data_IF_719123460692
#
_entry.id   IF_719123460692
#
_cell.length_a   1.000
_cell.length_b   1.000
_cell.length_c   1.000
_cell.angle_alpha   90.00
_cell.angle_beta   90.00
_cell.angle_gamma   90.00
#
_symmetry.space_group_name_H-M   'P 1'
#
loop_
_entity.id
_entity.type
_entity.pdbx_description
1 polymer ?
#
# COMPACT_ATOMS: atom_id res chain seq x y z
N UNK A 1 -5.40 -18.87 11.38
CA UNK A 1 -5.26 -17.29 10.93
C UNK A 1 -6.68 -16.79 9.83
N UNK A 2 -6.87 -15.61 10.76
CA UNK A 2 -7.69 -14.85 9.91
C UNK A 2 -8.03 -15.04 8.31
N UNK A 3 -9.00 -15.35 7.91
CA UNK A 3 -9.66 -15.65 6.58
C UNK A 3 -10.73 -14.42 6.65
N UNK A 4 -10.98 -13.25 5.46
CA UNK A 4 -12.43 -13.02 4.78
C UNK A 4 -12.84 -13.16 3.71
N UNK A 5 -14.13 -13.98 3.19
CA UNK A 5 -14.30 -13.84 1.86
C UNK A 5 -15.25 -13.00 1.13
N UNK A 6 -14.35 -12.18 -0.13
CA UNK A 6 -14.70 -11.26 -0.92
C UNK A 6 -14.75 -11.42 -2.12
N UNK A 7 -16.24 -11.27 -2.74
CA UNK A 7 -16.05 -11.58 -4.17
C UNK A 7 -15.97 -13.29 -4.74
N UNK A 8 -15.70 -13.72 -3.58
CA UNK A 8 -15.62 -15.70 -3.79
C UNK A 8 -13.49 -15.57 -4.00
N UNK A 9 -12.97 -14.61 -3.13
CA UNK A 9 -11.83 -14.40 -3.00
C UNK A 9 -11.60 -15.00 -1.64
N UNK A 10 -10.72 -15.37 -1.35
CA UNK A 10 -10.02 -15.75 0.42
C UNK A 10 -9.24 -14.16 0.64
N UNK A 11 -9.53 -13.53 1.49
CA UNK A 11 -8.27 -12.36 1.65
C UNK A 11 -7.88 -12.81 3.28
N UNK A 12 -6.42 -12.92 3.43
CA UNK A 12 -6.04 -13.39 4.36
C UNK A 12 -5.32 -11.72 5.05
N UNK A 13 -5.22 -12.16 6.64
CA UNK A 13 -5.46 -10.72 7.18
C UNK A 13 -4.54 -11.08 8.64
N UNK A 14 -3.47 -10.24 9.28
CA UNK A 14 -3.25 -10.81 10.38
C UNK A 14 -3.42 -9.31 11.55
N UNK A 15 -3.74 -9.40 12.33
CA UNK A 15 -3.98 -8.53 13.64
C UNK A 15 -2.94 -8.73 14.86
N UNK A 16 -2.33 -7.40 14.99
CA UNK A 16 -1.33 -7.23 15.97
C UNK A 16 -1.45 -5.75 16.78
N UNK A 17 -1.59 -6.00 18.09
CA UNK A 17 -1.41 -4.70 18.92
C UNK A 17 -2.65 -4.34 19.52
N UNK A 18 -2.59 -3.13 19.94
CA UNK A 18 -4.15 -2.95 20.16
C UNK A 18 -4.30 -1.36 20.48
N UNK A 19 -5.46 -0.65 20.24
CA UNK A 19 -5.79 0.55 20.49
C UNK A 19 -6.76 1.13 19.12
N UNK A 20 -6.64 2.09 18.62
CA UNK A 20 -6.67 2.99 17.37
C UNK A 20 -6.26 1.85 16.08
N UNK A 21 -7.50 1.51 15.29
CA UNK A 21 -7.30 0.53 14.08
C UNK A 21 -6.52 1.16 13.19
N UNK A 22 -5.55 0.57 12.40
CA UNK A 22 -4.35 0.99 11.67
C UNK A 22 -4.64 0.23 10.47
N UNK A 23 -5.56 -0.03 9.31
CA UNK A 23 -5.17 -0.74 8.27
C UNK A 23 -3.89 -0.41 7.41
N UNK A 24 -3.22 -1.65 7.28
CA UNK A 24 -1.77 -1.43 6.65
C UNK A 24 -1.69 -2.76 5.28
N UNK A 25 -1.67 -1.43 3.96
CA UNK A 25 -1.33 -2.55 3.09
C UNK A 25 -0.30 -1.82 2.00
N UNK A 26 0.75 -3.43 1.76
CA UNK A 26 2.03 -3.53 0.59
C UNK A 26 1.77 -3.09 -0.36
N UNK A 27 3.01 -3.46 -1.13
CA UNK A 27 2.81 -2.76 -2.52
C UNK A 27 3.21 -4.45 -3.81
N UNK A 28 2.84 -4.07 -4.77
CA UNK A 28 3.07 -5.08 -5.82
C UNK A 28 4.23 -6.33 -5.46
N UNK A 29 4.37 -7.04 -5.85
CA UNK A 29 5.12 -8.39 -4.70
C UNK A 29 5.80 -8.24 -3.57
N UNK A 30 4.89 -7.84 -2.76
CA UNK A 30 5.06 -7.82 -1.42
C UNK A 30 3.79 -8.36 -0.65
N UNK A 31 4.06 -8.78 0.66
CA UNK A 31 2.61 -9.57 1.53
C UNK A 31 2.90 -8.67 2.98
N UNK A 32 2.13 -9.06 3.86
CA UNK A 32 2.04 -8.50 5.55
C UNK A 32 3.27 -8.58 6.18
N UNK A 33 4.09 -9.60 5.51
CA UNK A 33 5.32 -9.98 6.15
C UNK A 33 6.26 -9.24 5.81
N UNK A 34 6.28 -8.60 4.88
CA UNK A 34 6.93 -7.01 5.00
C UNK A 34 7.28 -6.15 5.71
N UNK A 35 5.98 -5.72 6.54
CA UNK A 35 5.95 -4.66 7.56
C UNK A 35 6.44 -5.02 8.90
N UNK A 36 6.92 -7.02 8.39
CA UNK A 36 7.32 -6.82 10.28
C UNK A 36 9.17 -6.74 9.50
N UNK A 37 9.32 -7.15 8.86
CA UNK A 37 10.83 -7.01 7.85
C UNK A 37 11.43 -5.85 8.23
N UNK A 38 10.00 -5.46 7.80
CA UNK A 38 10.52 -3.58 7.74
C UNK A 38 10.78 -2.29 8.50
N UNK A 39 10.22 -3.03 9.69
CA UNK A 39 10.05 -2.79 11.75
C UNK A 39 8.80 -2.05 11.63
N UNK A 40 8.04 -1.58 10.70
CA UNK A 40 6.39 -1.06 10.75
C UNK A 40 5.74 -1.58 12.08
N UNK A 41 5.92 -2.84 11.77
CA UNK A 41 4.78 -3.61 13.14
C UNK A 41 5.54 -3.53 14.36
N UNK A 42 6.73 -3.68 14.71
CA UNK A 42 7.54 -3.26 15.61
C UNK A 42 7.65 -2.28 16.20
N UNK A 43 7.61 -0.69 15.36
CA UNK A 43 6.89 0.48 15.83
C UNK A 43 5.26 0.95 16.37
N UNK A 44 4.64 0.65 15.41
CA UNK A 44 3.26 0.53 15.29
C UNK A 44 2.24 -0.43 16.33
N UNK A 45 2.64 -1.38 16.54
CA UNK A 45 1.64 -2.26 17.35
C UNK A 45 1.84 -1.69 19.03
N UNK A 46 2.67 -0.83 19.48
CA UNK A 46 2.94 -0.49 20.91
C UNK A 46 1.55 0.30 20.54
N UNK A 47 0.75 1.18 19.54
CA UNK A 47 -0.23 2.22 20.12
C UNK A 47 -1.23 1.85 18.77
N UNK A 48 -1.02 1.46 18.22
CA UNK A 48 -2.70 0.85 16.70
C UNK A 48 -2.51 -0.38 17.07
N UNK A 49 -4.03 -0.86 16.97
CA UNK A 49 -4.47 -2.00 16.26
C UNK A 49 -4.13 -2.29 14.89
N UNK A 50 -3.08 -2.79 14.62
CA UNK A 50 -2.86 -2.88 13.17
C UNK A 50 -3.43 -3.90 12.45
N UNK A 51 -4.16 -3.74 11.38
CA UNK A 51 -4.94 -4.67 10.33
C UNK A 51 -3.90 -4.78 9.22
N UNK A 52 -2.87 -6.01 9.03
CA UNK A 52 -1.97 -6.19 8.24
C UNK A 52 -3.06 -6.92 6.72
N UNK A 53 -2.92 -6.41 5.77
CA UNK A 53 -3.51 -7.04 5.17
C UNK A 53 -2.67 -7.82 3.43
N UNK A 54 -3.29 -8.91 3.20
CA UNK A 54 -2.19 -10.14 1.91
C UNK A 54 -3.39 -8.92 1.15
N UNK A 55 -3.29 -8.85 0.02
CA UNK A 55 -3.97 -8.23 -1.12
C UNK A 55 -4.40 -9.45 -1.72
N UNK A 56 -5.13 -9.56 -2.47
CA UNK A 56 -5.52 -10.47 -3.50
C UNK A 56 -4.55 -10.49 -4.59
N UNK A 57 -4.22 -11.79 -5.12
CA UNK A 57 -3.27 -12.11 -5.47
C UNK A 57 -1.47 -11.95 -4.81
N UNK A 58 -1.97 -12.33 -3.69
CA UNK A 58 -0.37 -11.94 -2.63
C UNK A 58 -0.69 -12.61 -1.77
N UNK A 59 0.71 -12.67 -1.09
CA UNK A 59 0.73 -13.65 0.17
C UNK A 59 0.02 -14.71 0.52
N UNK A 60 -1.03 -14.92 1.54
CA UNK A 60 -1.75 -16.47 1.99
C UNK A 60 -2.88 -15.99 1.12
N UNK A 61 -3.82 -14.85 0.33
CA UNK A 61 -4.91 -14.44 -0.48
C UNK A 61 -4.88 -15.16 -1.55
N UNK A 62 -6.29 -15.45 -1.82
CA UNK A 62 -6.44 -16.46 -3.52
C UNK A 62 -6.08 -15.30 -4.34
N UNK A 63 -5.23 -16.11 -5.38
CA UNK A 63 -4.41 -15.38 -6.11
C UNK A 63 -5.50 -15.99 -7.65
N UNK A 64 -6.38 -15.23 -8.37
CA UNK A 64 -6.96 -15.34 -9.40
C UNK A 64 -5.85 -15.06 -10.43
N UNK A 65 -6.21 -15.34 -11.77
CA UNK A 65 -5.77 -14.94 -13.06
C UNK A 65 -5.50 -13.94 -13.62
N UNK A 66 -7.28 -13.99 -13.48
CA UNK A 66 -8.41 -12.95 -14.80
C UNK A 66 -7.88 -11.58 -14.35
N UNK A 67 -7.60 -10.80 -15.00
CA UNK A 67 -7.54 -9.16 -14.62
C UNK A 67 -8.07 -8.68 -14.08
N UNK A 68 -9.31 -9.42 -14.41
CA UNK A 68 -11.08 -8.54 -13.86
C UNK A 68 -10.85 -8.73 -12.31
N UNK A 69 -10.47 -9.59 -11.93
CA UNK A 69 -10.87 -9.65 -10.58
C UNK A 69 -9.60 -8.97 -9.76
N UNK A 70 -9.04 -7.72 -10.19
CA UNK A 70 -8.53 -6.88 -9.81
C UNK A 70 -8.55 -5.47 -9.84
N UNK A 71 -10.04 -5.47 -10.52
CA UNK A 71 -10.44 -3.71 -10.35
C UNK A 71 -10.04 -3.29 -9.03
N UNK A 72 -9.93 -1.58 -9.01
CA UNK A 72 -9.52 -1.23 -8.30
C UNK A 72 -11.07 -1.22 -6.54
N UNK A 73 -11.98 -0.70 -6.85
CA UNK A 73 -13.75 -0.96 -6.28
C UNK A 73 -13.38 -2.54 -5.46
N UNK A 74 -13.11 -3.87 -6.52
CA UNK A 74 -12.64 -4.95 -5.53
C UNK A 74 -11.23 -5.11 -4.24
N UNK A 75 -10.60 -4.54 -5.18
CA UNK A 75 -8.73 -4.24 -3.54
C UNK A 75 -9.88 -3.43 -2.76
N UNK A 76 -10.66 -2.27 -3.13
CA UNK A 76 -11.42 -1.21 -2.06
C UNK A 76 -11.87 -2.21 -1.10
N UNK A 77 -13.13 -2.95 -1.96
CA UNK A 77 -14.05 -3.95 -0.79
C UNK A 77 -13.35 -4.97 -0.15
N UNK A 78 -11.94 -5.63 -0.78
CA UNK A 78 -11.57 -6.11 0.36
C UNK A 78 -11.13 -5.39 1.91
N UNK A 79 -10.73 -4.23 1.94
CA UNK A 79 -10.30 -3.63 2.94
C UNK A 79 -11.12 -3.68 3.60
N UNK A 80 -12.36 -3.30 3.10
CA UNK A 80 -13.96 -3.00 4.06
C UNK A 80 -14.43 -4.02 4.53
N UNK A 81 -14.59 -5.20 3.79
CA UNK A 81 -14.30 -6.64 4.52
C UNK A 81 -13.68 -7.15 5.29
N UNK A 82 -12.47 -6.99 5.33
CA UNK A 82 -11.30 -6.85 6.44
C UNK A 82 -11.76 -6.05 7.64
N UNK A 83 -11.99 -4.73 7.38
CA UNK A 83 -12.75 -4.12 8.76
C UNK A 83 -13.80 -4.48 9.21
N UNK A 84 -14.66 -4.80 8.59
CA UNK A 84 -16.51 -5.36 8.60
C UNK A 84 -16.08 -6.73 10.06
N UNK A 85 -15.09 -7.76 9.61
CA UNK A 85 -14.90 -8.38 9.91
C UNK A 85 -14.06 -8.80 11.60
N UNK A 86 -13.42 -7.30 11.31
CA UNK A 86 -12.85 -7.13 12.86
C UNK A 86 -13.88 -5.83 13.82
N UNK A 87 -14.79 -5.89 12.94
CA UNK A 87 -15.94 -5.15 13.33
C UNK A 87 -15.31 -3.20 13.30
N UNK A 88 -14.82 -3.06 12.41
CA UNK A 88 -14.21 -1.54 12.61
C UNK A 88 -14.87 -1.19 11.35
N UNK A 89 -15.63 -0.07 12.33
CA UNK A 89 -16.23 1.49 11.46
C UNK A 89 -15.27 2.32 10.75
N UNK A 90 -14.50 2.85 11.82
CA UNK A 90 -13.11 3.37 11.11
C UNK A 90 -12.01 3.09 10.99
N UNK A 91 -11.09 3.39 10.91
CA UNK A 91 -9.59 3.33 10.54
C UNK A 91 -8.38 4.18 10.18
N UNK A 92 -7.53 4.16 10.36
CA UNK A 92 -6.50 5.26 9.62
C UNK A 92 -5.91 4.06 8.60
N UNK A 93 -4.85 4.58 7.44
CA UNK A 93 -4.97 3.99 6.61
C UNK A 93 -3.14 3.94 6.40
N UNK A 94 -2.41 2.87 6.16
CA UNK A 94 -1.00 2.97 6.00
C UNK A 94 -0.78 2.45 4.04
N UNK A 95 -0.79 2.76 3.18
CA UNK A 95 -0.60 1.81 1.69
C UNK A 95 0.88 2.59 1.22
N UNK A 96 1.57 1.13 0.54
CA UNK A 96 3.32 2.05 0.02
C UNK A 96 2.51 1.08 -1.73
N UNK A 97 2.83 1.97 -2.58
CA UNK A 97 3.22 1.68 -3.63
C UNK A 97 1.62 1.11 -4.46
N UNK A 98 1.14 -0.54 -4.76
CA UNK A 98 0.01 -1.20 -5.18
C UNK A 98 -1.01 -0.23 -3.64
N UNK A 99 -0.54 -0.34 -2.67
CA UNK A 99 -1.42 -0.02 -1.53
C UNK A 99 -1.59 1.41 -1.67
N UNK A 100 -0.45 1.95 -1.72
CA UNK A 100 -0.69 3.67 -1.84
C UNK A 100 -2.22 3.91 -3.42
N UNK A 101 -2.25 3.22 -4.19
CA UNK A 101 -2.96 3.33 -5.28
C UNK A 101 -4.65 2.78 -4.52
N UNK A 102 -4.65 1.51 -3.77
CA UNK A 102 -6.02 0.85 -3.29
C UNK A 102 -6.24 2.43 -2.28
N UNK A 103 -5.55 3.03 -1.49
CA UNK A 103 -5.62 4.35 -0.63
C UNK A 103 -6.49 5.15 -1.53
N UNK A 104 -5.78 5.38 -2.63
CA UNK A 104 -6.53 6.74 -3.51
C UNK A 104 -8.00 5.90 -4.00
N UNK A 105 -8.04 4.74 -4.07
CA UNK A 105 -9.37 4.24 -4.44
C UNK A 105 -10.10 4.09 -3.51
N UNK A 106 -10.05 4.05 -2.08
CA UNK A 106 -10.48 4.29 -0.49
C UNK A 106 -11.29 5.67 -0.93
N UNK A 107 -10.48 6.52 -1.11
CA UNK A 107 -10.59 7.92 -1.33
C UNK A 107 -11.91 8.69 -1.81
N UNK A 108 -11.84 7.57 -3.15
CA UNK A 108 -12.90 7.72 -3.95
C UNK A 108 -14.08 6.63 -3.34
N UNK A 109 -14.34 5.78 -3.27
CA UNK A 109 -15.07 4.98 -2.89
C UNK A 109 -15.73 4.58 -1.39
N UNK A 110 -14.66 4.93 -0.78
CA UNK A 110 -15.24 4.56 1.04
C UNK A 110 -14.32 5.70 1.84
N UNK A 111 -14.15 7.02 1.63
CA UNK A 111 -13.80 7.61 2.21
C UNK A 111 -14.20 7.79 3.95
N UNK A 112 -15.44 7.99 4.04
CA UNK A 112 -16.27 8.13 5.10
C UNK A 112 -15.90 6.58 6.11
N UNK A 113 -14.73 5.96 5.99
CA UNK A 113 -14.53 4.58 6.82
C UNK A 113 -13.34 4.93 7.23
N UNK A 114 -12.34 6.20 6.75
CA UNK A 114 -11.74 6.71 7.81
C UNK A 114 -11.06 7.85 8.10
N UNK A 115 -10.29 7.67 8.84
CA UNK A 115 -9.98 8.86 9.74
C UNK A 115 -8.65 9.56 9.17
N UNK A 116 -7.86 8.68 8.83
CA UNK A 116 -6.28 9.56 7.55
C UNK A 116 -5.85 8.51 7.04
N UNK A 117 -5.27 9.26 6.10
CA UNK A 117 -4.17 8.23 5.31
C UNK A 117 -2.57 8.85 5.01
N UNK A 118 -1.86 7.83 5.07
CA UNK A 118 -0.31 7.66 5.28
C UNK A 118 -0.01 6.62 3.37
N UNK A 119 0.36 7.47 2.59
CA UNK A 119 0.54 7.13 1.07
C UNK A 119 1.97 7.06 0.84
N UNK A 120 2.48 6.02 0.53
CA UNK A 120 4.09 6.22 0.37
C UNK A 120 4.25 5.45 -1.05
N UNK A 121 5.00 6.52 -1.68
CA UNK A 121 5.92 6.05 -3.22
C UNK A 121 4.85 5.75 -4.06
N UNK A 122 3.47 6.73 -4.04
CA UNK A 122 2.08 6.54 -5.10
C UNK A 122 1.85 7.90 -5.36
N UNK A 123 1.05 8.68 -6.58
CA UNK A 123 0.35 9.47 -6.88
C UNK A 123 -0.98 9.40 -6.91
N UNK A 124 -1.63 10.26 -7.17
CA UNK A 124 -3.20 10.21 -7.28
C UNK A 124 -2.92 9.89 -8.81
N UNK A 125 -2.48 10.62 -9.78
CA UNK A 125 -2.16 10.37 -11.09
C UNK A 125 -1.10 9.43 -11.43
N UNK A 126 -1.53 7.81 -11.83
CA UNK A 126 -0.93 7.00 -12.21
C UNK A 126 -0.27 7.20 -13.69
N UNK A 127 -0.50 7.83 -14.96
CA UNK A 127 -0.35 8.13 -16.35
C UNK A 127 0.82 8.62 -16.09
N UNK A 128 1.49 9.45 -15.08
CA UNK A 128 3.29 10.00 -15.12
C UNK A 128 3.98 9.33 -14.42
N UNK A 129 3.64 8.01 -14.49
CA UNK A 129 5.05 7.58 -13.69
C UNK A 129 5.95 6.97 -14.93
N UNK A 130 7.29 6.37 -14.75
CA UNK A 130 8.26 6.60 -15.61
C UNK A 130 8.58 4.91 -15.95
N UNK A 131 7.74 4.09 -15.14
CA UNK A 131 8.08 2.92 -15.00
C UNK A 131 6.66 2.23 -16.30
N UNK A 132 7.18 1.93 -17.41
CA UNK A 132 6.00 0.91 -17.92
C UNK A 132 5.46 -0.52 -17.48
N UNK A 133 4.84 -0.49 -17.57
CA UNK A 133 3.88 -1.84 -16.92
C UNK A 133 4.71 -3.12 -17.92
N UNK A 134 4.79 -2.39 -19.12
CA UNK A 134 4.98 -3.89 -19.80
C UNK A 134 5.97 -4.44 -19.88
N UNK A 135 7.49 -3.70 -19.72
CA UNK A 135 8.45 -4.52 -19.05
C UNK A 135 8.43 -5.44 -17.86
N UNK A 136 7.17 -4.95 -17.12
CA UNK A 136 7.35 -5.84 -15.55
C UNK A 136 6.78 -7.14 -16.03
N UNK A 137 5.53 -6.93 -16.95
CA UNK A 137 5.21 -7.96 -17.42
C UNK A 137 5.29 -9.07 -18.19
N UNK A 138 6.67 -9.01 -18.96
CA UNK A 138 7.42 -9.40 -19.83
C UNK A 138 8.59 -10.12 -18.52
N UNK A 139 9.27 -9.23 -17.64
CA UNK A 139 9.77 -10.12 -16.48
C UNK A 139 9.24 -11.10 -15.70
N UNK A 140 7.56 -11.14 -15.19
CA UNK A 140 7.02 -11.88 -14.61
C UNK A 140 6.87 -13.06 -15.28
N UNK A 141 6.32 -13.15 -17.04
CA UNK A 141 6.53 -13.71 -17.99
C UNK A 141 7.37 -14.97 -17.69
N UNK A 142 8.63 -14.54 -17.56
CA UNK A 142 9.80 -15.66 -17.28
C UNK A 142 9.89 -16.19 -15.68
N UNK A 143 8.86 -16.15 -14.83
CA UNK A 143 9.38 -16.63 -13.85
C UNK A 143 9.68 -15.21 -12.53
N UNK A 144 9.63 -16.29 -11.38
CA UNK A 144 9.87 -15.18 -10.02
C UNK A 144 11.50 -15.53 -10.01
N UNK A 145 11.67 -16.27 -10.34
CA UNK A 145 13.20 -16.47 -10.42
C UNK A 145 13.92 -15.17 -11.08
N UNK A 146 13.63 -15.44 -12.42
CA UNK A 146 14.09 -14.69 -13.71
C UNK A 146 13.73 -12.72 -13.02
N UNK A 147 12.99 -12.61 -12.54
CA UNK A 147 12.55 -11.51 -11.67
C UNK A 147 13.25 -10.70 -10.60
N UNK A 148 14.03 -12.10 -9.55
CA UNK A 148 14.35 -12.31 -8.48
C UNK A 148 15.95 -11.89 -9.13
N UNK A 149 16.59 -12.60 -10.27
CA UNK A 149 18.04 -12.12 -11.00
C UNK A 149 18.35 -10.73 -11.91
N UNK A 150 17.59 -9.92 -12.28
CA UNK A 150 16.75 -9.02 -12.50
C UNK A 150 17.18 -7.73 -11.25
N UNK A 151 16.32 -8.22 -10.46
CA UNK A 151 16.84 -7.18 -9.53
C UNK A 151 17.63 -7.22 -8.32
N UNK A 152 18.39 -8.60 -8.65
CA UNK A 152 19.99 -8.63 -8.17
C UNK A 152 20.59 -8.27 -8.77
N UNK A 153 20.47 -7.82 -10.20
CA UNK A 153 21.48 -6.91 -11.44
C UNK A 153 21.51 -5.96 -11.05
N UNK A 154 20.27 -5.16 -10.51
CA UNK A 154 19.96 -3.33 -10.74
C UNK A 154 20.50 -3.33 -9.12
N UNK A 155 19.99 -3.64 -7.79
CA UNK A 155 20.51 -3.42 -6.45
C UNK A 155 21.98 -4.36 -5.73
N UNK A 156 22.21 -4.74 -6.55
CA UNK A 156 23.74 -6.11 -5.50
C UNK A 156 22.77 -7.45 -5.31
N UNK A 157 23.42 -8.41 -4.16
CA UNK A 157 22.83 -9.17 -3.84
C UNK A 157 21.74 -8.98 -2.68
N UNK A 158 20.89 -9.33 -2.34
CA UNK A 158 19.51 -9.23 -1.73
C UNK A 158 19.80 -10.45 -0.23
N UNK A 159 19.12 -10.16 0.47
CA UNK A 159 19.30 -10.54 2.02
C UNK A 159 18.21 -11.94 1.99
N UNK A 160 18.19 -13.15 2.17
CA UNK A 160 18.01 -14.30 1.99
C UNK A 160 16.31 -14.54 2.13
N UNK A 161 16.05 -13.68 3.08
CA UNK A 161 14.64 -13.51 3.71
C UNK A 161 13.84 -12.77 2.26
N UNK A 162 14.50 -11.39 2.07
CA UNK A 162 13.96 -10.92 1.17
C UNK A 162 12.95 -11.90 -0.10
N UNK A 163 15.07 -12.54 -0.96
CA UNK A 163 14.71 -13.55 -1.65
C UNK A 163 13.65 -14.28 -1.30
N UNK A 164 13.54 -14.95 -0.45
CA UNK A 164 12.36 -16.60 -0.41
C UNK A 164 11.01 -15.63 -0.67
N UNK A 165 10.54 -14.28 -0.13
CA UNK A 165 9.58 -13.35 0.06
C UNK A 165 9.05 -13.29 -1.64
N UNK A 166 10.44 -12.88 -2.44
CA UNK A 166 9.79 -12.52 -3.73
C UNK A 166 9.53 -13.56 -4.66
N UNK A 167 10.34 -14.81 -3.87
CA UNK A 167 9.98 -16.24 -4.95
C UNK A 167 8.42 -16.55 -4.69
N UNK A 168 7.89 -16.69 -3.38
CA UNK A 168 6.54 -16.51 -2.47
C UNK A 168 5.36 -16.66 -3.71
N UNK A 169 5.81 -15.54 -4.54
CA UNK A 169 5.06 -14.99 -5.16
C UNK A 169 4.21 -15.88 -6.36
N UNK A 170 3.10 -15.38 -6.99
CA UNK A 170 2.53 -16.35 -8.11
C UNK A 170 2.78 -15.43 -9.21
N UNK A 171 3.79 -15.69 -10.53
CA UNK A 171 4.15 -14.23 -11.56
C UNK A 171 2.30 -14.02 -12.32
N UNK A 172 1.67 -15.47 -12.71
CA UNK A 172 0.39 -15.22 -13.42
C UNK A 172 -0.64 -13.95 -12.59
N UNK A 173 -0.63 -14.11 -11.01
CA UNK A 173 -1.88 -13.64 -10.50
C UNK A 173 -0.84 -12.27 -10.34
N UNK A 174 0.33 -12.00 -10.03
CA UNK A 174 0.90 -10.78 -10.45
C UNK A 174 0.80 -9.73 -11.91
N UNK A 175 0.80 -10.58 -13.07
CA UNK A 175 0.67 -10.55 -14.14
C UNK A 175 -0.61 -9.91 -14.23
N UNK A 176 -1.87 -10.38 -14.02
CA UNK A 176 -3.21 -10.17 -13.48
C UNK A 176 -3.51 -9.24 -12.99
N UNK A 177 -2.56 -9.13 -11.86
CA UNK A 177 -3.00 -7.75 -10.90
C UNK A 177 -2.12 -6.27 -11.50
N UNK A 178 -1.04 -6.34 -12.34
CA UNK A 178 -0.14 -5.53 -13.30
C UNK A 178 -0.85 -4.90 -14.55
N UNK A 179 -2.15 -6.04 -14.99
CA UNK A 179 -2.60 -5.85 -16.11
C UNK A 179 -4.00 -5.28 -15.84
N UNK A 180 -4.84 -5.50 -14.83
CA UNK A 180 -6.12 -4.83 -14.26
C UNK A 180 -5.94 -3.74 -14.26
N UNK A 181 -7.02 -2.50 -14.60
CA UNK A 181 -7.34 -1.17 -15.02
C UNK A 181 -6.96 -0.13 -13.64
N UNK A 182 -6.42 0.55 -13.88
CA UNK A 182 -5.46 1.40 -12.24
C UNK A 182 -6.65 1.77 -11.86
N UNK A 183 -8.35 2.46 -12.50
CA UNK A 183 -9.38 2.49 -11.33
C UNK A 183 -9.00 4.05 -11.20
N UNK A 184 -7.88 4.79 -11.13
CA UNK A 184 -7.95 6.05 -9.89
C UNK A 184 -8.74 7.16 -11.00
N UNK A 185 -9.23 6.87 -11.95
CA UNK A 185 -9.74 8.05 -13.21
C UNK A 185 -10.54 8.98 -12.15
N UNK A 186 -10.25 10.25 -12.14
CA UNK A 186 -10.96 11.46 -11.32
C UNK A 186 -10.57 11.89 -10.16
N UNK A 187 -9.94 11.06 -9.01
CA UNK A 187 -9.48 10.86 -7.75
C UNK A 187 -8.86 12.34 -7.41
N UNK A 188 -7.85 13.11 -8.69
CA UNK A 188 -7.17 14.47 -8.50
C UNK A 188 -8.39 15.28 -8.37
N UNK A 189 -9.64 14.87 -8.80
CA UNK A 189 -11.05 16.30 -8.53
C UNK A 189 -11.24 16.10 -7.32
N UNK A 190 -11.20 14.95 -6.83
CA UNK A 190 -12.03 14.73 -5.32
C UNK A 190 -10.57 15.32 -4.14
N UNK A 191 -9.32 15.81 -5.06
CA UNK A 191 -8.27 16.10 -4.17
C UNK A 191 -8.12 17.65 -3.11
N UNK A 192 -9.06 18.70 -4.08
CA UNK A 192 -8.90 19.24 -3.41
C UNK A 192 -10.18 19.56 -1.87
N UNK A 193 -11.13 18.62 -2.17
CA UNK A 193 -12.08 18.52 -0.95
C UNK A 193 -11.90 18.07 0.08
N UNK A 194 -10.89 17.43 0.38
CA UNK A 194 -10.26 16.13 1.59
C UNK A 194 -10.14 17.18 2.41
N UNK A 195 -10.79 17.39 3.82
CA UNK A 195 -10.92 17.63 4.89
C UNK A 195 -10.58 16.68 5.92
N UNK A 196 -9.87 15.71 5.92
CA UNK A 196 -9.17 14.47 6.74
C UNK A 196 -7.58 14.68 6.40
N UNK A 197 -6.97 14.47 7.68
CA UNK A 197 -5.13 14.20 7.72
C UNK A 197 -4.73 13.15 6.82
N UNK A 198 -3.78 13.91 5.98
CA UNK A 198 -3.31 13.29 4.89
C UNK A 198 -1.65 13.10 4.73
N UNK A 199 -1.08 12.25 4.48
CA UNK A 199 0.41 12.17 4.81
C UNK A 199 1.05 11.66 3.32
N UNK A 200 1.71 11.90 2.38
CA UNK A 200 2.73 11.51 1.81
C UNK A 200 4.05 11.75 1.81
N UNK A 201 4.48 10.29 1.33
CA UNK A 201 6.03 10.14 0.95
C UNK A 201 6.45 9.46 0.17
N UNK A 202 7.75 9.85 -0.34
CA UNK A 202 8.47 8.99 -1.58
C UNK A 202 9.72 9.52 -1.40
N UNK A 203 10.64 8.95 -2.21
CA UNK A 203 11.70 8.99 -2.56
C UNK A 203 11.95 9.49 -3.59
N UNK A 204 12.75 10.72 -3.43
CA UNK A 204 13.29 11.60 -4.41
C UNK A 204 13.86 10.67 -6.16
N UNK A 205 14.19 9.75 -6.01
CA UNK A 205 14.87 8.87 -7.18
C UNK A 205 13.81 7.98 -7.66
N UNK A 206 12.52 8.17 -7.11
CA UNK A 206 11.94 7.20 -7.34
C UNK A 206 10.77 7.91 -8.76
N UNK A 207 10.46 7.11 -9.61
CA UNK A 207 9.45 7.43 -10.74
C UNK A 207 8.17 7.74 -10.67
N UNK A 208 7.65 7.85 -9.25
CA UNK A 208 6.54 8.13 -8.53
C UNK A 208 6.67 10.03 -7.59
N UNK A 209 7.74 10.23 -7.86
CA UNK A 209 8.11 11.55 -6.30
C UNK A 209 7.17 12.54 -7.53
N UNK A 210 7.32 12.83 -8.90
CA UNK A 210 6.40 13.81 -9.11
C UNK A 210 5.04 13.92 -8.71
N UNK A 211 4.53 12.70 -9.06
CA UNK A 211 3.25 12.20 -9.03
C UNK A 211 2.60 12.27 -7.34
N UNK A 212 3.33 11.97 -6.71
CA UNK A 212 3.22 11.65 -5.01
C UNK A 212 3.23 13.59 -4.76
N UNK A 213 4.31 14.03 -4.88
CA UNK A 213 4.06 15.66 -4.77
C UNK A 213 3.29 16.07 -5.34
N UNK A 214 2.71 16.12 -6.73
CA UNK A 214 1.74 16.65 -7.28
C UNK A 214 0.12 16.46 -6.07
N UNK A 215 -0.26 15.32 -5.70
CA UNK A 215 -1.22 14.81 -5.14
C UNK A 215 -1.06 15.73 -3.48
N UNK A 216 0.25 15.68 -3.03
CA UNK A 216 0.65 16.46 -2.08
C UNK A 216 0.18 17.60 -2.11
N UNK A 217 0.26 18.54 -2.79
CA UNK A 217 0.57 19.96 -3.36
C UNK A 217 -1.55 20.34 -3.42
N UNK A 218 -1.93 19.08 -4.46
CA UNK A 218 -3.65 19.40 -4.03
C UNK A 218 -4.55 18.94 -3.49
N UNK A 219 -4.00 18.41 -2.20
CA UNK A 219 -4.91 18.47 -0.79
C UNK A 219 -4.59 19.20 0.21
N UNK A 220 -5.24 19.69 0.40
CA UNK A 220 -5.44 20.68 1.65
C UNK A 220 -4.43 20.05 2.72
N UNK A 221 -3.64 21.40 3.41
CA UNK A 221 -2.62 20.61 4.72
C UNK A 221 -2.53 19.42 4.76
N UNK A 222 -1.99 18.71 3.55
CA UNK A 222 -1.07 17.45 3.41
C UNK A 222 -0.14 17.49 3.84
N UNK A 223 0.80 16.64 4.66
CA UNK A 223 2.25 16.38 4.83
C UNK A 223 3.00 15.64 3.34
N UNK A 224 3.56 16.05 3.37
CA UNK A 224 4.80 15.99 1.96
C UNK A 224 5.83 14.86 2.73
N UNK A 225 6.91 14.15 3.17
CA UNK A 225 8.22 13.52 3.23
C UNK A 225 8.90 13.38 1.92
N UNK A 226 9.42 13.74 1.22
CA UNK A 226 10.46 13.61 0.59
C UNK A 226 11.76 12.93 1.47
N UNK A 227 12.34 11.57 0.88
CA UNK A 227 13.12 10.84 1.38
C UNK A 227 14.38 10.80 0.30
N UNK A 228 15.83 12.00 0.37
CA UNK A 228 16.57 12.06 -0.02
C UNK A 228 17.06 10.35 -0.75
N UNK A 229 17.49 10.48 -1.78
CA UNK A 229 18.40 9.63 -2.61
C UNK A 229 17.78 8.03 -2.33
N UNK A 230 16.77 8.09 -2.45
CA UNK A 230 16.05 7.11 -2.18
C UNK A 230 15.09 6.70 -3.38
N UNK A 231 15.19 5.53 -4.13
CA UNK A 231 14.62 4.89 -4.76
C UNK A 231 13.00 4.58 -4.75
N UNK A 232 12.34 3.80 -5.28
CA UNK A 232 10.87 3.00 -5.08
C UNK A 232 11.20 1.98 -4.22
N UNK A 233 12.09 1.06 -4.29
CA UNK A 233 12.30 -0.10 -3.75
C UNK A 233 13.22 0.07 -2.08
N UNK A 234 13.88 0.97 -2.43
CA UNK A 234 14.58 1.64 -0.86
C UNK A 234 13.52 1.94 -0.49
N UNK A 235 12.88 3.47 -0.62
CA UNK A 235 11.75 4.09 0.31
C UNK A 235 10.85 3.06 1.09
N UNK A 236 10.09 1.99 0.58
CA UNK A 236 9.82 0.69 1.14
C UNK A 236 10.28 -0.38 2.20
N UNK A 237 11.76 -0.17 1.94
CA UNK A 237 12.35 -0.82 3.08
C UNK A 237 13.01 -0.25 4.32
N UNK A 238 13.10 1.08 3.81
CA UNK A 238 13.88 1.84 4.78
C UNK A 238 13.15 2.51 5.54
N UNK A 239 12.59 2.19 6.25
CA UNK A 239 11.67 2.07 7.98
C UNK A 239 12.52 3.68 8.75
N UNK A 240 13.32 3.41 8.87
CA UNK A 240 14.14 4.56 9.59
C UNK A 240 14.26 6.11 9.28
N UNK A 241 13.56 6.48 8.05
CA UNK A 241 14.16 8.24 7.66
C UNK A 241 12.29 7.99 7.50
N UNK A 242 11.47 6.98 7.56
CA UNK A 242 9.92 7.65 7.41
C UNK A 242 9.41 7.59 8.95
N UNK A 243 9.81 6.49 9.55
CA UNK A 243 8.79 6.04 10.89
C UNK A 243 8.33 6.71 11.64
N UNK A 244 9.70 7.91 12.42
CA UNK A 244 9.22 9.06 13.13
C UNK A 244 8.12 9.62 12.59
N UNK A 245 8.02 10.13 10.99
CA UNK A 245 7.41 11.32 10.61
C UNK A 245 5.71 10.50 10.31
N UNK A 246 5.65 9.45 9.89
CA UNK A 246 4.42 8.62 10.35
C UNK A 246 4.04 8.12 11.84
N UNK A 247 4.99 8.14 12.72
CA UNK A 247 4.38 8.38 14.09
C UNK A 247 3.89 9.50 14.70
N UNK A 248 5.13 10.46 14.38
CA UNK A 248 4.17 11.76 14.97
C UNK A 248 3.08 12.27 13.77
N UNK A 249 3.07 12.23 12.42
CA UNK A 249 1.44 12.29 11.78
C UNK A 249 -0.04 11.61 12.23
N UNK A 250 0.63 10.46 12.84
CA UNK A 250 -0.91 9.03 13.23
C UNK A 250 -0.85 9.86 14.55
N UNK A 251 -0.44 10.16 15.65
CA UNK A 251 -0.52 10.54 16.99
C UNK A 251 -1.05 12.18 16.55
N UNK A 252 -1.14 12.84 15.84
CA UNK A 252 -1.54 14.20 15.55
C UNK A 252 -2.58 13.67 14.71
N UNK A 253 -3.39 12.86 13.94
CA UNK A 253 -4.62 12.55 13.79
C UNK A 253 -5.10 11.69 14.42
N UNK A 254 -4.52 10.98 15.55
CA UNK A 254 -5.60 10.44 16.26
C UNK A 254 -6.11 11.11 17.32
N UNK A 255 -5.44 12.42 17.81
CA UNK A 255 -5.88 12.92 18.72
C UNK A 255 -6.87 14.11 18.65
N UNK A 256 -6.87 14.54 16.78
CA UNK A 256 -8.26 15.27 16.37
C UNK A 256 -9.08 14.32 16.64
N UNK A 257 -9.40 12.94 16.36
CA UNK A 257 -10.37 12.01 16.24
C UNK A 257 -11.04 11.84 17.46
N UNK A 258 -10.35 12.25 18.70
CA UNK A 258 -10.32 11.93 20.14
C UNK A 258 -11.38 13.40 20.79
N UNK A 259 -10.84 14.59 20.09
CA UNK A 259 -11.61 15.76 20.43
C UNK A 259 -12.84 15.81 19.88
N UNK A 260 -13.09 15.38 18.63
CA UNK A 260 -14.68 15.24 18.01
C UNK A 260 -15.53 14.61 18.86
N UNK A 261 -15.41 13.48 19.68
CA UNK A 261 -16.28 12.65 20.47
C UNK A 261 -16.56 13.35 21.78
#
# INVERSE_FOLDING_TARGET
>A
MPYVYNSGVAIHYHVEGNGPPLVVQHGLTGSLKNWYAYGFVEEFQKDYRLILVDARGHGRSGKPHDPKEYDLKLRVSDILAVMDDQGVDKAHYLGYSMGGRIGFGIVKHALDRFHSFVIGGMGADVANTDVPPASRIELLRKGMDAYVADAEAKEGPMESGRRERLLDNDPEALIAATTAPMGTDGVEALLPGLNIPFMLYCGDADGFFRASKAASEAIPAAVFVPLPGLDHGQASRDGTLVLPHISKFLKEATSKVGAER
#
